data_IF_069961629442
#
_entry.id   IF_069961629442
#
_cell.length_a   1.000
_cell.length_b   1.000
_cell.length_c   1.000
_cell.angle_alpha   90.00
_cell.angle_beta   90.00
_cell.angle_gamma   90.00
#
_symmetry.space_group_name_H-M   'P 1'
#
loop_
_entity.id
_entity.type
_entity.pdbx_description
1 polymer ?
#
# COMPACT_ATOMS: atom_id res chain seq x y z
N UNK A 1 -24.83 -25.15 -14.89
CA UNK A 1 -25.48 -24.50 -16.13
C UNK A 1 -24.09 -24.23 -16.84
N UNK A 2 -23.86 -25.52 -17.73
CA UNK A 2 -22.37 -25.74 -18.43
C UNK A 2 -22.61 -24.78 -19.44
N UNK A 3 -21.55 -23.12 -19.75
CA UNK A 3 -21.47 -22.61 -21.22
C UNK A 3 -20.26 -23.36 -21.73
N UNK A 4 -20.26 -24.25 -22.73
CA UNK A 4 -19.21 -24.21 -23.59
C UNK A 4 -18.84 -23.13 -24.61
N UNK A 5 -17.70 -22.67 -24.71
CA UNK A 5 -17.60 -21.66 -25.87
C UNK A 5 -16.56 -22.49 -26.71
N UNK A 6 -17.11 -22.88 -28.33
CA UNK A 6 -16.42 -23.51 -29.06
C UNK A 6 -15.16 -22.46 -29.74
N UNK A 7 -13.99 -23.33 -30.16
CA UNK A 7 -12.79 -22.79 -30.76
C UNK A 7 -13.59 -22.85 -32.56
N UNK A 8 -13.30 -21.90 -33.12
CA UNK A 8 -13.26 -21.78 -34.74
C UNK A 8 -11.52 -20.95 -34.83
N UNK A 9 -11.25 -22.13 -35.53
CA UNK A 9 -10.21 -22.22 -36.71
C UNK A 9 -10.56 -21.69 -37.73
N UNK A 10 -10.03 -20.06 -38.55
CA UNK A 10 -10.27 -20.51 -39.68
C UNK A 10 -8.70 -20.51 -40.24
N UNK A 11 -8.69 -21.48 -41.36
CA UNK A 11 -7.30 -21.86 -42.32
C UNK A 11 -7.69 -20.09 -43.12
N UNK A 12 -6.76 -19.46 -43.76
CA UNK A 12 -6.59 -19.06 -44.62
C UNK A 12 -5.76 -19.27 -45.58
N UNK A 13 -5.42 -19.92 -46.57
CA UNK A 13 -4.74 -20.88 -47.65
C UNK A 13 -4.71 -19.56 -48.44
N UNK A 14 -3.57 -19.09 -49.07
CA UNK A 14 -3.51 -18.13 -50.32
C UNK A 14 -2.44 -18.43 -51.28
N UNK A 15 -2.40 -19.50 -52.07
CA UNK A 15 -2.00 -19.87 -53.46
C UNK A 15 -1.87 -18.45 -54.44
N UNK A 16 -0.04 -17.68 -54.04
CA UNK A 16 0.19 -16.97 -54.70
C UNK A 16 0.81 -17.04 -56.51
N UNK A 17 0.66 -17.47 -57.15
CA UNK A 17 1.15 -17.60 -58.69
C UNK A 17 2.30 -17.37 -58.76
N UNK A 18 3.57 -17.51 -59.12
CA UNK A 18 4.58 -17.26 -59.89
C UNK A 18 4.47 -17.11 -61.20
N UNK A 19 4.70 -15.58 -61.49
CA UNK A 19 5.05 -15.40 -63.21
C UNK A 19 5.99 -15.12 -63.58
N UNK A 20 6.97 -16.39 -63.63
CA UNK A 20 7.96 -15.78 -64.86
C UNK A 20 7.60 -14.99 -65.65
N UNK A 21 8.50 -14.06 -65.73
CA UNK A 21 8.67 -12.44 -67.35
C UNK A 21 10.42 -13.06 -67.25
N UNK A 22 11.03 -14.01 -67.91
CA UNK A 22 11.92 -13.90 -68.42
C UNK A 22 12.81 -12.25 -69.56
N UNK A 23 13.36 -11.66 -68.84
CA UNK A 23 14.02 -10.85 -69.71
C UNK A 23 15.31 -11.14 -70.24
N UNK A 24 15.40 -10.77 -71.69
CA UNK A 24 16.01 -10.99 -72.46
C UNK A 24 17.29 -10.06 -72.23
N UNK A 25 18.62 -10.92 -72.49
CA UNK A 25 19.46 -10.01 -72.01
C UNK A 25 20.50 -9.48 -73.57
N UNK A 26 20.61 -7.93 -72.85
CA UNK A 26 20.80 -7.52 -74.33
C UNK A 26 22.47 -7.10 -73.59
N UNK A 27 23.18 -7.40 -74.82
CA UNK A 27 24.60 -7.52 -74.51
C UNK A 27 25.40 -6.29 -74.74
N UNK A 28 25.09 -4.90 -74.11
CA UNK A 28 25.59 -3.95 -73.94
C UNK A 28 25.02 -2.78 -72.75
N UNK A 29 24.71 -3.20 -71.52
CA UNK A 29 24.54 -2.21 -70.31
C UNK A 29 25.78 -1.66 -70.08
N UNK A 30 25.63 -0.69 -69.49
CA UNK A 30 27.13 -0.25 -68.96
C UNK A 30 27.19 -1.32 -67.60
N UNK A 31 28.00 -1.06 -66.63
CA UNK A 31 27.69 -1.59 -65.39
C UNK A 31 27.81 -0.50 -64.39
N UNK A 32 26.58 -0.70 -63.72
CA UNK A 32 26.19 -0.02 -63.10
C UNK A 32 26.85 -0.06 -61.58
N UNK A 33 27.69 0.95 -61.36
CA UNK A 33 28.52 0.44 -60.54
C UNK A 33 27.55 0.49 -59.11
N UNK A 34 27.64 -0.41 -58.41
CA UNK A 34 26.55 -0.92 -56.88
C UNK A 34 26.05 0.55 -56.16
N UNK A 35 25.49 1.49 -56.59
CA UNK A 35 25.23 2.58 -55.16
C UNK A 35 24.54 1.35 -54.32
N UNK A 36 25.72 1.22 -53.32
CA UNK A 36 25.39 0.65 -52.12
C UNK A 36 24.70 1.48 -50.72
N UNK A 37 23.38 1.41 -50.96
CA UNK A 37 22.64 2.81 -50.38
C UNK A 37 23.31 2.41 -49.08
N UNK A 38 24.16 3.35 -48.28
CA UNK A 38 24.56 3.73 -47.05
C UNK A 38 22.91 4.11 -46.25
N UNK A 39 22.81 3.14 -45.39
CA UNK A 39 21.59 3.35 -44.75
C UNK A 39 22.47 3.79 -43.60
N UNK A 40 21.22 5.51 -43.97
CA UNK A 40 22.28 6.48 -42.74
C UNK A 40 22.30 5.97 -41.35
N UNK A 41 23.31 5.04 -40.54
CA UNK A 41 23.22 5.39 -39.68
C UNK A 41 23.28 6.31 -39.04
N UNK A 42 21.90 6.66 -38.00
CA UNK A 42 21.79 8.09 -37.53
C UNK A 42 22.56 7.71 -35.91
N UNK A 43 23.67 7.90 -35.94
CA UNK A 43 24.19 8.08 -34.83
C UNK A 43 23.81 8.88 -33.84
N UNK A 44 23.20 8.32 -32.22
CA UNK A 44 22.56 9.02 -31.43
C UNK A 44 23.20 9.80 -30.94
N UNK A 45 23.36 11.34 -30.57
CA UNK A 45 24.03 12.06 -30.15
C UNK A 45 24.23 11.86 -28.60
N UNK A 46 25.38 12.79 -28.31
CA UNK A 46 25.35 12.75 -26.97
C UNK A 46 24.47 13.33 -25.98
N UNK A 47 24.00 14.34 -26.76
CA UNK A 47 22.82 15.35 -26.00
C UNK A 47 21.44 14.71 -25.82
N UNK A 48 21.41 13.79 -26.90
CA UNK A 48 20.26 13.12 -26.70
C UNK A 48 19.99 12.03 -25.70
N UNK A 49 21.06 11.33 -25.55
CA UNK A 49 21.52 10.29 -24.49
C UNK A 49 21.54 10.96 -23.04
N UNK A 50 21.66 12.31 -23.12
CA UNK A 50 22.11 12.92 -21.53
C UNK A 50 20.61 13.46 -21.35
N UNK A 51 19.69 13.55 -22.54
CA UNK A 51 18.30 14.09 -22.44
C UNK A 51 17.75 12.78 -21.68
N UNK A 52 17.80 11.88 -22.36
CA UNK A 52 16.99 10.92 -21.97
C UNK A 52 17.36 10.09 -20.65
N UNK A 53 18.58 10.10 -20.07
CA UNK A 53 18.61 9.68 -18.69
C UNK A 53 18.35 10.87 -17.42
N UNK A 54 17.96 12.22 -18.22
CA UNK A 54 17.53 12.86 -17.41
C UNK A 54 16.10 12.74 -17.00
N UNK A 55 15.30 12.76 -18.11
CA UNK A 55 13.70 12.63 -18.21
C UNK A 55 13.64 11.21 -17.36
N UNK A 56 13.93 10.07 -17.63
CA UNK A 56 14.40 8.59 -17.08
C UNK A 56 14.58 9.22 -15.55
N UNK A 57 15.55 9.41 -14.70
CA UNK A 57 15.54 9.82 -13.77
C UNK A 57 14.34 10.65 -12.78
N UNK A 58 14.29 11.79 -13.81
CA UNK A 58 12.76 12.56 -12.89
C UNK A 58 11.73 11.80 -13.04
N UNK A 59 11.41 10.61 -14.00
CA UNK A 59 10.23 10.46 -13.93
C UNK A 59 10.07 8.77 -13.34
N UNK A 60 11.85 8.60 -12.81
CA UNK A 60 11.65 7.16 -11.54
C UNK A 60 11.72 7.99 -10.15
N UNK A 61 11.86 9.28 -9.91
CA UNK A 61 11.82 9.75 -8.95
C UNK A 61 9.81 9.65 -8.01
N UNK A 62 8.83 10.37 -9.59
CA UNK A 62 7.67 10.42 -9.07
C UNK A 62 7.12 8.86 -8.88
N UNK A 63 7.89 7.91 -9.50
CA UNK A 63 7.15 6.65 -9.02
C UNK A 63 7.33 5.89 -7.83
N UNK A 64 8.48 6.29 -7.35
CA UNK A 64 8.97 5.80 -5.98
C UNK A 64 7.86 6.71 -5.13
N UNK A 65 8.01 8.15 -5.19
CA UNK A 65 7.09 8.83 -4.39
C UNK A 65 5.87 8.52 -4.13
N UNK A 66 4.66 7.95 -5.44
CA UNK A 66 3.86 7.22 -5.39
C UNK A 66 3.52 5.64 -5.15
N UNK A 67 4.56 4.94 -4.71
CA UNK A 67 4.39 3.34 -4.10
C UNK A 67 4.29 3.81 -3.03
N UNK A 68 2.83 3.81 -2.14
CA UNK A 68 2.09 3.93 -1.00
C UNK A 68 2.40 2.25 -0.22
N UNK A 69 3.56 2.01 0.44
CA UNK A 69 3.71 1.02 0.75
C UNK A 69 1.94 0.48 1.41
N UNK A 70 1.52 -0.66 1.40
CA UNK A 70 0.12 -1.00 1.39
C UNK A 70 0.73 -1.25 3.14
N UNK A 71 1.97 -2.18 3.52
CA UNK A 71 2.82 -3.10 5.07
C UNK A 71 2.79 -1.45 5.70
N UNK A 72 2.89 -0.49 5.16
CA UNK A 72 3.58 0.41 6.06
C UNK A 72 2.33 1.38 6.65
N UNK A 73 1.77 1.72 5.90
CA UNK A 73 -0.02 1.88 6.80
C UNK A 73 -0.53 1.08 7.52
N UNK A 74 -0.74 0.10 7.43
CA UNK A 74 -1.70 -0.91 9.04
C UNK A 74 -0.32 -0.91 10.00
N UNK A 75 0.75 -0.82 9.70
CA UNK A 75 2.04 -1.30 10.62
C UNK A 75 1.78 1.09 11.50
N UNK A 76 1.70 1.98 10.41
CA UNK A 76 1.81 3.00 10.99
C UNK A 76 0.35 3.27 11.64
N UNK A 77 -0.68 3.08 12.02
CA UNK A 77 -2.07 2.90 12.40
C UNK A 77 -1.92 2.21 13.61
N UNK A 78 -1.19 1.05 13.77
CA UNK A 78 -1.13 0.39 14.97
C UNK A 78 -0.12 1.32 15.45
N UNK A 79 1.32 1.60 15.37
CA UNK A 79 2.14 2.39 15.91
C UNK A 79 1.55 3.97 16.48
N UNK A 80 0.71 4.55 15.83
CA UNK A 80 -0.27 5.73 16.17
C UNK A 80 -1.03 5.42 17.11
N UNK A 81 -1.70 4.14 17.49
CA UNK A 81 -2.59 3.48 18.32
C UNK A 81 -1.96 3.66 19.80
N UNK A 82 -0.60 2.85 19.14
CA UNK A 82 0.56 2.77 20.73
C UNK A 82 1.34 4.19 21.15
N UNK A 83 1.34 4.58 20.61
CA UNK A 83 1.49 6.52 20.89
C UNK A 83 0.40 7.09 21.71
N UNK A 84 -0.62 6.67 21.38
CA UNK A 84 -1.57 7.12 22.06
C UNK A 84 -2.04 6.46 23.09
N UNK A 85 -2.16 5.04 23.21
CA UNK A 85 -2.20 4.72 24.60
C UNK A 85 -1.35 4.63 25.59
N UNK A 86 0.37 5.06 25.10
CA UNK A 86 1.11 5.30 25.78
C UNK A 86 0.97 6.62 26.54
N UNK A 87 0.41 7.73 25.52
CA UNK A 87 0.20 9.10 25.95
C UNK A 87 -1.01 9.16 27.13
N UNK A 88 -2.40 8.13 26.85
CA UNK A 88 -3.19 8.13 27.86
C UNK A 88 -3.14 7.71 29.38
N UNK A 89 -2.23 6.32 28.95
CA UNK A 89 -1.38 6.30 30.35
C UNK A 89 -0.65 6.85 31.04
N UNK A 90 0.28 7.90 30.58
CA UNK A 90 1.07 9.15 31.18
C UNK A 90 0.37 10.13 31.54
N UNK A 91 -0.76 10.66 31.14
CA UNK A 91 -1.92 11.25 31.41
C UNK A 91 -2.83 10.73 32.55
N UNK A 92 -2.86 9.34 32.22
CA UNK A 92 -3.45 8.80 33.83
C UNK A 92 -2.40 9.17 35.02
N UNK A 93 -1.11 9.00 34.81
CA UNK A 93 -0.42 8.92 35.91
C UNK A 93 -0.06 10.51 36.46
N UNK A 94 0.09 11.34 35.37
CA UNK A 94 0.10 12.66 35.68
C UNK A 94 -1.19 13.60 36.25
N UNK A 95 -2.10 13.03 35.92
CA UNK A 95 -3.66 13.90 36.19
C UNK A 95 -4.04 13.35 37.88
N UNK A 96 -3.54 12.03 37.74
CA UNK A 96 -3.99 11.23 39.21
C UNK A 96 -5.08 10.04 38.93
N UNK A 97 -5.93 10.97 37.69
CA UNK A 97 -6.95 9.96 37.08
C UNK A 97 -6.73 8.61 36.42
N UNK A 98 -7.76 7.95 36.94
CA UNK A 98 -8.12 7.06 35.57
C UNK A 98 -8.61 7.09 34.78
N UNK A 99 -8.00 6.55 33.29
CA UNK A 99 -8.07 6.78 31.89
C UNK A 99 -8.90 5.56 31.24
N UNK A 100 -9.60 5.61 30.74
CA UNK A 100 -10.12 3.87 29.82
C UNK A 100 -9.80 4.02 28.24
N UNK A 101 -9.80 2.77 27.70
CA UNK A 101 -9.74 3.05 27.07
C UNK A 101 -10.60 2.20 26.09
N UNK A 102 -11.41 2.42 24.76
CA UNK A 102 -11.98 1.60 23.95
C UNK A 102 -11.46 1.56 22.65
N UNK A 103 -11.91 -0.18 22.11
CA UNK A 103 -11.18 -0.27 20.43
C UNK A 103 -12.76 -0.91 19.75
N UNK A 104 -13.22 -0.81 19.21
CA UNK A 104 -13.88 -1.11 18.19
C UNK A 104 -13.88 -1.42 16.80
N UNK A 105 -14.53 -2.10 16.52
CA UNK A 105 -14.29 -2.51 14.65
C UNK A 105 -13.76 -1.40 13.77
N UNK A 106 -14.13 -0.01 14.22
CA UNK A 106 -13.64 0.39 13.38
C UNK A 106 -12.40 1.82 13.97
N UNK A 107 -12.73 2.00 15.02
CA UNK A 107 -11.90 3.32 15.42
C UNK A 107 -11.50 3.13 16.85
N UNK A 108 -11.50 3.92 17.92
CA UNK A 108 -10.68 3.59 19.14
C UNK A 108 -11.01 5.01 19.89
N UNK A 109 -11.13 5.20 20.95
CA UNK A 109 -10.94 6.36 21.94
C UNK A 109 -10.58 6.10 23.61
N UNK A 110 -10.63 7.45 23.87
CA UNK A 110 -10.28 7.58 25.21
C UNK A 110 -11.36 8.19 26.34
N UNK A 111 -11.86 8.02 27.67
CA UNK A 111 -12.19 8.41 28.21
C UNK A 111 -11.83 8.60 29.65
N UNK A 112 -11.93 9.52 30.26
CA UNK A 112 -11.32 10.19 32.11
C UNK A 112 -11.80 10.36 32.78
N UNK A 113 -11.77 9.75 33.71
CA UNK A 113 -12.81 9.94 34.87
C UNK A 113 -12.87 10.82 35.70
N UNK A 114 -14.01 11.88 36.03
CA UNK A 114 -14.06 13.23 36.50
C UNK A 114 -15.64 12.86 37.23
N UNK A 115 -15.43 13.22 38.62
CA UNK A 115 -16.06 13.50 39.27
C UNK A 115 -17.14 11.58 39.35
N UNK A 116 -16.62 10.62 39.17
CA UNK A 116 -16.89 9.56 39.54
C UNK A 116 -17.61 8.93 38.12
N UNK A 117 -17.76 9.67 37.02
CA UNK A 117 -18.59 9.39 35.26
C UNK A 117 -17.36 9.62 34.66
N UNK A 118 -17.35 8.58 33.54
CA UNK A 118 -16.54 8.58 32.19
C UNK A 118 -16.58 9.61 31.21
N UNK A 119 -16.16 10.52 30.97
CA UNK A 119 -16.50 11.51 29.73
C UNK A 119 -14.96 11.32 28.73
N UNK A 120 -16.13 10.96 27.71
CA UNK A 120 -14.93 10.84 26.24
C UNK A 120 -14.03 12.29 26.10
N UNK A 121 -12.86 11.84 25.77
CA UNK A 121 -11.74 13.31 24.84
C UNK A 121 -12.27 13.15 23.98
N UNK A 122 -12.98 14.68 23.45
CA UNK A 122 -13.29 15.27 21.94
C UNK A 122 -12.02 15.74 21.41
N UNK A 123 -11.01 15.73 22.12
CA UNK A 123 -10.38 17.02 21.51
C UNK A 123 -8.90 16.81 22.11
N UNK A 124 -8.21 17.20 21.61
CA UNK A 124 -6.23 17.37 21.55
C UNK A 124 -5.66 15.50 20.75
N UNK A 125 -4.91 15.23 21.29
CA UNK A 125 -4.20 13.84 20.79
C UNK A 125 -4.87 12.38 21.68
N UNK A 126 -5.79 12.83 22.75
CA UNK A 126 -6.22 11.72 23.03
C UNK A 126 -7.73 11.53 22.98
N UNK A 127 -8.37 12.36 21.75
CA UNK A 127 -9.82 12.45 20.93
C UNK A 127 -9.65 11.24 20.29
N UNK A 128 -11.13 10.73 19.99
CA UNK A 128 -11.49 9.80 19.58
C UNK A 128 -11.14 9.74 17.89
N UNK A 129 -10.46 8.70 17.54
CA UNK A 129 -10.15 8.08 15.94
C UNK A 129 -10.39 6.77 15.09
N UNK A 130 -10.91 6.81 13.82
CA UNK A 130 -11.20 5.66 13.08
C UNK A 130 -9.73 5.32 12.78
N UNK A 131 -9.81 3.75 12.65
CA UNK A 131 -8.65 3.53 11.66
C UNK A 131 -8.52 3.92 10.51
N UNK A 132 -7.52 4.08 9.50
CA UNK A 132 -6.99 4.67 8.31
C UNK A 132 -8.22 3.65 7.59
N UNK A 133 -7.89 4.02 6.36
CA UNK A 133 -9.15 3.15 5.92
C UNK A 133 -9.10 1.63 4.95
N UNK A 134 -9.95 1.01 5.42
CA UNK A 134 -10.32 -0.29 5.01
C UNK A 134 -9.76 -1.03 6.15
N UNK A 135 -9.08 -0.52 6.70
CA UNK A 135 -8.28 -1.08 8.01
C UNK A 135 -9.52 -0.91 9.13
N UNK A 136 -9.80 -2.51 9.95
CA UNK A 136 -10.27 -2.69 10.95
C UNK A 136 -10.05 -3.77 11.88
N UNK A 137 -10.26 -3.92 13.14
CA UNK A 137 -9.65 -3.96 15.13
C UNK A 137 -10.29 -5.51 14.49
N UNK A 138 -9.51 -6.53 14.29
CA UNK A 138 -10.53 -7.97 14.89
C UNK A 138 -10.37 -8.36 15.81
N UNK A 139 -11.23 -8.76 16.69
CA UNK A 139 -11.34 -9.83 17.98
C UNK A 139 -12.46 -10.87 18.15
N UNK A 140 -12.44 -11.60 19.13
CA UNK A 140 -13.12 -12.79 19.44
C UNK A 140 -13.96 -12.47 19.72
N UNK A 141 -15.64 -12.93 19.56
CA UNK A 141 -16.65 -13.07 20.96
C UNK A 141 -17.46 -11.39 21.46
N UNK A 142 -16.95 -10.00 21.00
CA UNK A 142 -17.12 -9.10 21.40
C UNK A 142 -17.01 -8.35 20.27
N UNK A 143 -17.85 -7.13 20.37
CA UNK A 143 -18.43 -5.77 19.34
C UNK A 143 -17.01 -4.57 19.69
N UNK A 144 -16.81 -4.92 20.77
CA UNK A 144 -15.63 -3.33 21.69
C UNK A 144 -15.01 -4.37 22.29
N UNK A 145 -13.81 -3.69 23.22
CA UNK A 145 -13.06 -3.83 23.86
C UNK A 145 -13.24 -2.89 24.67
N UNK A 146 -12.67 -2.79 25.85
CA UNK A 146 -12.96 -1.93 26.73
C UNK A 146 -11.18 -1.79 28.24
N UNK A 147 -10.54 -0.92 28.08
CA UNK A 147 -9.83 -1.11 29.52
C UNK A 147 -10.09 -0.06 29.90
N UNK A 148 -8.94 -0.37 31.06
CA UNK A 148 -9.12 1.23 32.45
C UNK A 148 -7.16 1.21 32.85
N UNK A 149 -6.62 2.36 32.66
CA UNK A 149 -5.36 2.43 33.45
C UNK A 149 -6.27 3.34 34.53
N UNK A 150 -5.22 2.79 35.95
CA UNK A 150 -5.46 3.41 37.04
C UNK A 150 -4.42 4.78 36.86
N UNK A 151 -4.66 5.25 38.16
CA UNK A 151 -3.45 6.15 38.43
C UNK A 151 -2.06 5.96 38.37
N UNK A 152 -1.95 5.26 38.97
CA UNK A 152 -0.34 4.92 38.54
C UNK A 152 0.07 4.02 36.87
N UNK A 153 -1.01 4.05 36.72
CA UNK A 153 -0.13 3.41 34.96
C UNK A 153 -0.64 1.96 34.63
N UNK A 154 -1.52 1.38 35.67
CA UNK A 154 -1.71 0.05 35.26
C UNK A 154 -2.79 -0.67 34.67
N UNK A 155 -3.17 -1.21 33.86
CA UNK A 155 -4.12 -1.91 32.92
C UNK A 155 -4.81 -2.65 33.80
N UNK A 156 -6.34 -2.60 34.13
CA UNK A 156 -6.88 -3.49 34.82
C UNK A 156 -7.34 -5.03 34.19
N UNK A 157 -6.82 -5.04 33.25
CA UNK A 157 -6.37 -6.31 32.38
C UNK A 157 -6.05 -6.13 31.00
N UNK A 158 -5.37 -6.97 30.44
CA UNK A 158 -4.35 -7.77 29.15
C UNK A 158 -5.72 -7.03 27.96
N UNK A 159 -5.03 -5.95 26.95
CA UNK A 159 -6.05 -6.10 25.57
C UNK A 159 -5.46 -6.58 24.16
N UNK A 160 -5.95 -7.80 23.67
CA UNK A 160 -5.32 -8.09 22.16
C UNK A 160 -6.65 -8.26 21.20
N UNK A 161 -5.70 -7.85 20.19
CA UNK A 161 -6.92 -7.63 18.85
C UNK A 161 -5.38 -7.35 17.79
N UNK A 162 -6.01 -7.82 16.53
CA UNK A 162 -5.25 -8.17 15.25
C UNK A 162 -6.37 -6.53 14.67
N UNK A 163 -4.94 -5.86 14.15
CA UNK A 163 -5.23 -4.82 13.01
C UNK A 163 -5.51 -5.67 11.81
N UNK A 164 -6.23 -5.51 10.88
CA UNK A 164 -6.43 -6.10 9.73
C UNK A 164 -6.89 -5.37 8.21
N UNK A 165 -6.22 -5.34 7.64
CA UNK A 165 -6.15 -4.69 6.26
C UNK A 165 -5.73 -5.23 4.85
N UNK A 166 -6.75 -5.91 4.66
CA UNK A 166 -6.68 -6.77 3.12
C UNK A 166 -6.44 -8.10 3.82
N UNK A 167 -5.34 -8.23 2.75
CA UNK A 167 -4.19 -9.70 3.40
C UNK A 167 -3.38 -9.45 4.42
N UNK A 168 -3.13 -8.37 5.08
CA UNK A 168 -1.96 -7.90 5.81
C UNK A 168 -2.81 -7.91 7.29
N UNK A 169 -2.09 -8.32 8.52
CA UNK A 169 -2.19 -8.04 9.74
C UNK A 169 -1.24 -7.68 10.99
N UNK A 170 -1.45 -6.74 11.71
CA UNK A 170 -0.42 -6.59 12.98
C UNK A 170 -1.46 -7.07 14.06
N UNK A 171 -0.58 -8.28 14.79
CA UNK A 171 -1.37 -7.85 16.17
C UNK A 171 -1.21 -6.76 17.47
N UNK A 172 -1.68 -6.09 17.93
CA UNK A 172 -2.03 -5.41 19.33
C UNK A 172 -2.16 -6.04 20.33
N UNK A 173 -1.15 -5.91 21.50
CA UNK A 173 -0.92 -6.16 22.55
C UNK A 173 -0.65 -5.11 23.79
N UNK A 174 -1.48 -5.07 24.78
CA UNK A 174 -1.45 -4.26 25.65
C UNK A 174 -1.29 -5.52 26.91
N UNK A 175 -0.12 -5.22 27.22
CA UNK A 175 -0.07 -6.08 29.05
C UNK A 175 -0.35 -5.01 29.90
N UNK A 176 -0.42 -6.16 31.36
CA UNK A 176 -1.29 -5.49 32.66
C UNK A 176 -0.09 -3.96 32.96
N UNK A 177 0.89 -4.12 32.53
CA UNK A 177 1.64 -2.70 33.05
C UNK A 177 1.64 -1.67 32.07
N UNK A 178 1.01 -1.51 31.09
CA UNK A 178 0.21 -0.64 29.98
C UNK A 178 1.65 -0.80 29.36
N UNK A 179 2.42 -1.39 28.76
CA UNK A 179 3.19 -1.75 27.49
C UNK A 179 2.35 -2.22 26.66
N UNK A 180 2.64 -1.57 25.09
CA UNK A 180 1.93 -1.57 24.06
C UNK A 180 3.06 -2.69 23.15
N UNK A 181 2.31 -3.79 22.77
CA UNK A 181 3.86 -4.67 21.63
C UNK A 181 2.80 -4.53 20.67
N UNK A 182 3.37 -4.18 19.56
CA UNK A 182 2.84 -4.52 18.27
C UNK A 182 3.63 -5.63 17.38
N UNK A 183 3.17 -6.23 16.67
CA UNK A 183 4.56 -7.16 15.80
C UNK A 183 2.95 -8.12 15.12
N UNK A 184 3.75 -9.22 14.17
CA UNK A 184 3.16 -10.14 13.56
C UNK A 184 2.71 -11.29 14.50
#
# INVERSE_FOLDING_TARGET
>A
MKLKIASRLSQFSGEGRSLERGCAASPWAPACAGARSRACERGFSLIELLVVIVIIGLLSTVVVVTMTDPRGRITGDADKFAGRVRAARDSAIVSGRPMALWVSQTGYGFERREQGEWRALSEGPLAAADWSRDAQARFDGVSQLRMVFDSVGRADQTLDFTLARDMQHVRVRIDLDGRVKTGE
#
